data_IF_021565330146
#
_entry.id   IF_021565330146
#
_cell.length_a   1.000
_cell.length_b   1.000
_cell.length_c   1.000
_cell.angle_alpha   90.00
_cell.angle_beta   90.00
_cell.angle_gamma   90.00
#
_symmetry.space_group_name_H-M   'P 1'
#
loop_
_entity.id
_entity.type
_entity.pdbx_description
1 polymer ?
#
# COMPACT_ATOMS: atom_id res chain seq x y z
N UNK A 1 1.29 20.18 8.17
CA UNK A 1 2.26 19.94 7.69
C UNK A 1 3.19 20.69 8.00
N UNK A 2 4.63 21.07 7.46
CA UNK A 2 6.16 22.03 7.40
C UNK A 2 5.85 21.83 5.53
N UNK A 3 6.01 22.86 5.20
CA UNK A 3 5.88 23.52 3.98
C UNK A 3 6.57 23.06 2.76
N UNK A 4 8.26 22.69 4.07
CA UNK A 4 9.53 22.41 3.37
C UNK A 4 9.85 20.82 3.13
N UNK A 5 8.79 20.09 3.61
CA UNK A 5 9.08 18.82 3.91
C UNK A 5 8.25 17.63 3.23
N UNK A 6 7.64 18.77 2.26
CA UNK A 6 6.69 17.88 1.36
C UNK A 6 7.39 16.57 0.52
N UNK A 7 7.61 15.70 0.85
CA UNK A 7 8.34 13.96 0.24
C UNK A 7 7.63 13.71 -1.14
N UNK A 8 6.22 13.82 -0.60
CA UNK A 8 5.07 13.25 -2.23
C UNK A 8 3.87 14.18 -1.93
N UNK A 9 3.22 14.16 -3.30
CA UNK A 9 2.06 14.37 -3.64
C UNK A 9 1.23 14.13 -4.97
N UNK A 10 0.37 14.48 -5.19
CA UNK A 10 -0.89 14.42 -5.75
C UNK A 10 -1.04 15.45 -6.70
N UNK A 11 -1.49 15.78 -8.08
CA UNK A 11 -2.14 17.03 -8.66
C UNK A 11 -2.68 16.02 -9.70
N UNK A 12 -4.30 16.58 -9.62
CA UNK A 12 -5.35 15.64 -10.55
C UNK A 12 -6.29 17.32 -10.97
N UNK A 13 -6.47 16.72 -12.57
CA UNK A 13 -6.62 18.29 -13.27
C UNK A 13 -8.65 18.56 -12.95
N UNK A 14 -8.92 17.62 -12.33
CA UNK A 14 -10.50 17.28 -11.93
C UNK A 14 -10.78 16.87 -10.72
N UNK A 15 -11.94 17.37 -9.54
CA UNK A 15 -12.20 16.92 -8.59
C UNK A 15 -13.76 17.25 -8.16
N UNK A 16 -14.11 15.99 -8.09
CA UNK A 16 -15.30 15.64 -7.58
C UNK A 16 -15.91 15.34 -6.12
N UNK A 17 -16.71 15.86 -5.77
CA UNK A 17 -17.03 15.89 -4.21
C UNK A 17 -18.41 15.14 -4.11
N UNK A 18 -18.73 14.17 -3.63
CA UNK A 18 -19.93 13.72 -3.27
C UNK A 18 -20.47 13.55 -1.98
N UNK A 19 -20.85 14.96 -1.90
CA UNK A 19 -21.22 14.95 0.40
C UNK A 19 -22.39 14.01 0.44
N UNK A 20 -23.03 13.06 0.26
CA UNK A 20 -24.03 12.43 0.15
C UNK A 20 -22.96 10.92 0.89
N UNK A 21 -22.55 10.79 -0.16
CA UNK A 21 -21.67 9.44 0.19
C UNK A 21 -20.24 9.90 0.68
N UNK A 22 -20.02 10.73 1.03
CA UNK A 22 -18.38 11.49 1.81
C UNK A 22 -17.13 10.79 0.66
N UNK A 23 -17.21 10.87 -0.23
CA UNK A 23 -16.41 10.38 -1.45
C UNK A 23 -16.10 11.16 -2.10
N UNK A 24 -14.35 12.01 -2.28
CA UNK A 24 -14.22 12.79 -3.42
C UNK A 24 -13.67 11.87 -4.38
N UNK A 25 -13.58 12.21 -5.99
CA UNK A 25 -13.13 11.48 -7.19
C UNK A 25 -11.95 12.66 -7.92
N UNK A 26 -10.86 12.47 -7.56
CA UNK A 26 -10.00 13.45 -8.28
C UNK A 26 -9.65 12.93 -9.77
N UNK A 27 -9.81 13.37 -11.21
CA UNK A 27 -9.38 12.50 -12.11
C UNK A 27 -7.94 12.87 -12.91
N UNK A 28 -7.25 12.04 -13.74
CA UNK A 28 -5.99 12.66 -14.41
C UNK A 28 -4.72 13.24 -13.37
N UNK A 29 -5.03 11.93 -12.63
CA UNK A 29 -4.03 11.94 -11.56
C UNK A 29 -2.42 12.01 -11.33
N UNK A 30 -1.50 12.70 -11.07
CA UNK A 30 -0.20 12.38 -11.72
C UNK A 30 0.08 12.47 -10.61
N UNK A 31 1.16 11.00 -9.59
CA UNK A 31 1.59 11.26 -8.40
C UNK A 31 3.08 11.31 -8.55
N UNK A 32 3.41 12.56 -7.18
CA UNK A 32 5.05 12.82 -7.87
C UNK A 32 5.57 13.08 -6.38
N UNK A 33 7.12 12.67 -6.77
CA UNK A 33 7.54 12.23 -5.35
C UNK A 33 8.95 13.52 -5.79
N UNK A 34 9.30 14.16 -4.80
CA UNK A 34 10.00 15.81 -4.48
C UNK A 34 9.84 16.52 -6.25
N UNK A 35 8.65 15.89 -6.69
CA UNK A 35 8.55 17.00 -7.69
C UNK A 35 8.88 16.21 -8.90
N UNK A 36 9.10 14.91 -9.15
CA UNK A 36 9.26 14.01 -10.03
C UNK A 36 8.10 12.98 -10.36
N UNK A 37 7.21 13.38 -11.32
CA UNK A 37 6.31 12.37 -11.81
C UNK A 37 6.37 11.23 -12.11
N UNK A 38 6.09 10.12 -11.19
CA UNK A 38 6.51 8.34 -11.09
C UNK A 38 5.37 7.42 -11.41
N UNK A 39 3.70 8.41 -11.06
CA UNK A 39 2.50 7.46 -11.48
C UNK A 39 1.56 7.79 -12.07
N UNK A 40 0.48 7.73 -12.89
CA UNK A 40 -0.61 8.81 -13.30
C UNK A 40 -1.46 7.37 -12.99
N UNK A 41 -2.83 8.25 -12.81
CA UNK A 41 -3.63 7.40 -12.88
C UNK A 41 -4.98 7.96 -13.02
N UNK A 42 -5.87 7.47 -13.72
CA UNK A 42 -6.98 7.80 -14.99
C UNK A 42 -7.82 8.70 -13.83
N UNK A 43 -8.30 8.00 -12.39
CA UNK A 43 -8.85 8.81 -11.66
C UNK A 43 -8.38 7.89 -9.98
N UNK A 44 -8.62 8.70 -8.69
CA UNK A 44 -8.40 8.61 -7.19
C UNK A 44 -9.36 8.61 -6.86
N UNK A 45 -10.06 7.70 -5.77
CA UNK A 45 -11.15 8.22 -4.57
C UNK A 45 -10.69 8.07 -3.22
N UNK A 46 -11.21 9.37 -2.84
CA UNK A 46 -10.59 9.73 -1.48
C UNK A 46 -11.60 9.99 -0.62
N UNK A 47 -11.38 9.51 0.87
CA UNK A 47 -12.31 9.61 1.99
C UNK A 47 -12.20 11.26 1.74
N UNK A 48 -13.81 11.80 2.48
CA UNK A 48 -13.90 13.56 2.32
C UNK A 48 -14.29 13.07 3.96
N UNK A 49 -15.25 12.37 4.65
CA UNK A 49 -15.61 12.09 6.05
C UNK A 49 -15.07 10.80 6.99
N UNK A 50 -13.80 10.59 6.50
CA UNK A 50 -12.81 9.87 7.57
C UNK A 50 -13.29 8.27 7.55
N UNK A 51 -14.12 7.95 6.30
CA UNK A 51 -15.02 6.33 6.10
C UNK A 51 -13.25 5.94 5.54
N UNK A 52 -13.16 4.27 5.96
CA UNK A 52 -12.14 3.72 5.53
C UNK A 52 -12.32 3.47 4.01
N UNK A 53 -11.34 3.59 3.21
CA UNK A 53 -11.32 3.11 1.92
C UNK A 53 -10.41 2.99 1.01
N UNK A 54 -10.36 1.88 -0.09
CA UNK A 54 -9.12 1.46 -0.45
C UNK A 54 -8.42 2.77 -1.27
N UNK A 55 -7.22 2.68 -1.58
CA UNK A 55 -6.30 3.16 -1.98
C UNK A 55 -4.96 3.07 -1.89
N UNK A 56 -4.13 4.02 -2.77
CA UNK A 56 -2.49 3.87 -2.42
C UNK A 56 -1.88 4.44 -0.58
N UNK A 57 -1.14 3.93 -0.21
CA UNK A 57 -0.39 4.23 1.10
C UNK A 57 0.54 5.12 0.11
N UNK A 58 1.20 5.52 1.56
CA UNK A 58 2.06 6.70 1.37
C UNK A 58 3.33 5.70 0.37
N UNK A 59 4.29 5.98 -0.70
CA UNK A 59 5.26 4.74 -1.13
C UNK A 59 6.37 5.18 0.52
N UNK A 60 7.35 3.79 0.28
CA UNK A 60 8.63 3.82 1.18
C UNK A 60 9.47 3.57 0.26
N UNK A 61 10.43 4.12 0.27
CA UNK A 61 12.32 4.55 -0.03
C UNK A 61 13.24 4.37 0.96
N UNK A 62 14.84 3.85 0.72
CA UNK A 62 15.75 3.68 1.31
C UNK A 62 16.19 3.00 0.63
N UNK A 63 17.81 2.60 1.09
CA UNK A 63 18.98 1.97 0.91
C UNK A 63 19.21 0.29 2.38
N UNK A 64 19.54 -0.27 2.03
CA UNK A 64 19.99 -1.90 2.90
C UNK A 64 21.39 -2.46 1.97
N UNK A 65 22.32 -2.56 3.26
CA UNK A 65 23.50 -3.31 2.36
C UNK A 65 22.97 -4.73 2.06
N UNK A 66 21.92 -5.19 2.37
CA UNK A 66 21.62 -6.39 1.81
C UNK A 66 20.77 -6.60 0.81
N UNK A 67 20.47 -5.38 0.33
CA UNK A 67 18.78 -5.28 -0.66
C UNK A 67 18.96 -4.44 -1.84
N UNK A 68 19.92 -3.68 -1.07
CA UNK A 68 20.14 -2.29 -2.34
C UNK A 68 19.39 -1.17 -2.03
N UNK A 69 19.29 0.07 -2.79
CA UNK A 69 17.96 0.84 -2.59
C UNK A 69 16.94 0.37 -3.09
N UNK A 70 15.46 0.69 -2.54
CA UNK A 70 14.28 0.19 -2.63
C UNK A 70 13.25 0.88 -2.72
N UNK A 71 12.53 0.48 -3.77
CA UNK A 71 10.58 0.88 -3.36
C UNK A 71 9.88 0.50 -3.21
N UNK A 72 8.64 0.78 -2.16
CA UNK A 72 7.76 0.13 -1.96
C UNK A 72 5.98 0.64 -2.23
N UNK A 73 5.36 0.42 -2.80
CA UNK A 73 4.04 0.75 -3.31
C UNK A 73 2.86 -0.18 -2.68
N UNK A 74 2.38 0.16 -1.36
CA UNK A 74 1.60 -0.31 -0.92
C UNK A 74 0.07 0.38 -1.23
N UNK A 75 -0.84 -0.94 -1.53
CA UNK A 75 -1.76 -0.65 -2.29
C UNK A 75 -3.12 -0.86 -1.13
N UNK A 76 -3.95 -0.18 -0.04
CA UNK A 76 -4.94 -0.99 1.11
C UNK A 76 -5.90 -0.95 -0.03
N UNK A 77 -6.90 -2.23 0.30
CA UNK A 77 -7.78 -2.89 0.10
C UNK A 77 -9.01 -2.90 1.11
N UNK A 78 -9.95 -1.75 1.44
CA UNK A 78 -10.89 -2.09 2.29
C UNK A 78 -12.12 -2.85 1.89
N UNK A 79 -12.19 -4.54 2.68
CA UNK A 79 -12.85 -4.92 1.94
C UNK A 79 -14.44 -5.67 2.44
N UNK A 80 -14.48 -4.68 3.51
CA UNK A 80 -16.00 -4.88 4.46
C UNK A 80 -15.18 -4.45 5.70
N UNK A 81 -15.87 -4.26 6.63
CA UNK A 81 -15.65 -3.27 8.21
C UNK A 81 -15.11 -3.91 9.02
N UNK A 82 -15.19 -5.50 8.60
CA UNK A 82 -14.26 -6.84 9.68
C UNK A 82 -13.27 -7.13 9.13
N UNK A 83 -12.84 -6.79 7.56
CA UNK A 83 -11.53 -7.41 6.89
C UNK A 83 -11.25 -6.14 6.11
N UNK A 84 -9.75 -6.17 6.15
CA UNK A 84 -9.12 -5.51 5.26
C UNK A 84 -7.56 -6.57 4.42
N UNK A 85 -7.26 -5.83 3.34
CA UNK A 85 -5.97 -6.01 2.73
C UNK A 85 -5.09 -5.50 2.26
N UNK A 86 -3.70 -5.34 2.51
CA UNK A 86 -2.91 -4.11 1.98
C UNK A 86 -2.07 -5.35 0.73
N UNK A 87 -1.64 -4.93 -0.43
CA UNK A 87 -0.75 -5.49 -1.56
C UNK A 87 0.79 -4.52 -1.66
N UNK A 88 1.50 -5.07 -1.17
CA UNK A 88 3.14 -4.00 -1.78
C UNK A 88 3.87 -4.51 -2.74
N UNK A 89 3.78 -4.38 -3.83
CA UNK A 89 4.08 -4.20 -4.44
C UNK A 89 5.79 -3.83 -4.42
N UNK A 90 7.04 -4.16 -4.65
CA UNK A 90 8.07 -3.43 -4.00
C UNK A 90 9.48 -3.65 -5.18
N UNK A 91 10.61 -3.41 -5.38
CA UNK A 91 11.63 -3.05 -6.21
C UNK A 91 12.73 -3.16 -4.81
N UNK A 92 13.64 -3.92 -5.03
CA UNK A 92 14.79 -4.00 -4.46
C UNK A 92 16.06 -4.04 -5.53
N UNK A 93 17.02 -2.62 -5.62
CA UNK A 93 17.88 -3.07 -6.60
C UNK A 93 18.84 -3.71 -6.47
N UNK A 94 19.03 -4.73 -5.80
CA UNK A 94 20.27 -5.76 -5.44
C UNK A 94 19.43 -7.05 -5.78
N UNK A 95 17.93 -7.34 -5.98
CA UNK A 95 17.28 -8.67 -5.91
C UNK A 95 16.31 -8.84 -6.41
N UNK A 96 15.87 -8.00 -6.87
CA UNK A 96 14.82 -8.07 -7.92
C UNK A 96 13.27 -7.64 -7.19
N UNK A 97 12.22 -7.65 -8.34
CA UNK A 97 10.90 -7.36 -7.58
C UNK A 97 10.30 -8.31 -6.59
N UNK A 98 9.75 -7.92 -5.35
CA UNK A 98 9.13 -8.80 -4.64
C UNK A 98 7.36 -8.02 -4.56
N UNK A 99 6.34 -9.09 -4.25
CA UNK A 99 4.88 -8.91 -3.98
C UNK A 99 4.97 -9.43 -2.43
N UNK A 100 4.69 -8.75 -1.56
CA UNK A 100 3.90 -8.32 -0.14
C UNK A 100 2.63 -8.42 -0.37
N UNK A 101 1.80 -9.21 0.91
CA UNK A 101 0.63 -8.23 1.07
C UNK A 101 0.14 -9.00 2.52
N UNK A 102 -0.44 -8.06 3.52
CA UNK A 102 -1.25 -8.43 4.62
C UNK A 102 -2.55 -8.93 4.24
N UNK A 103 -3.21 -9.61 4.96
CA UNK A 103 -4.86 -9.79 5.49
C UNK A 103 -4.70 -9.50 6.49
N UNK A 104 -6.11 -8.78 7.10
CA UNK A 104 -6.15 -8.95 8.79
C UNK A 104 -7.93 -8.59 8.69
N UNK A 105 -8.23 -9.50 9.70
CA UNK A 105 -9.72 -10.14 10.21
C UNK A 105 -9.67 -9.67 11.41
N UNK A 106 -11.07 -9.19 11.77
CA UNK A 106 -11.57 -8.84 12.88
C UNK A 106 -13.16 -9.59 12.99
N UNK A 107 -13.23 -10.79 13.45
CA UNK A 107 -14.27 -11.24 13.67
C UNK A 107 -15.12 -11.39 15.37
N UNK A 108 -16.12 -11.45 15.64
CA UNK A 108 -16.56 -11.80 17.09
C UNK A 108 -15.86 -12.84 17.47
N UNK A 109 -15.58 -14.09 17.12
CA UNK A 109 -15.00 -15.42 17.46
C UNK A 109 -13.02 -14.91 17.85
N UNK A 110 -12.28 -13.87 17.28
CA UNK A 110 -11.32 -13.79 17.34
C UNK A 110 -10.44 -12.70 16.23
N UNK A 111 -9.36 -12.09 16.24
CA UNK A 111 -8.48 -11.54 15.25
C UNK A 111 -7.30 -11.96 15.17
N UNK A 112 -6.86 -11.95 13.83
CA UNK A 112 -5.84 -12.34 13.20
C UNK A 112 -5.09 -11.23 11.81
N UNK A 113 -3.68 -12.47 11.47
CA UNK A 113 -3.50 -11.59 10.51
C UNK A 113 -2.84 -12.76 9.84
N UNK A 114 -2.84 -12.68 8.15
CA UNK A 114 -2.05 -13.24 7.47
C UNK A 114 -1.05 -12.25 6.58
N UNK A 115 0.67 -12.46 6.70
CA UNK A 115 1.33 -11.93 5.97
C UNK A 115 1.91 -12.90 4.79
N UNK A 116 1.85 -12.33 3.58
CA UNK A 116 2.89 -12.99 2.53
C UNK A 116 3.70 -12.32 1.89
N UNK A 117 4.85 -13.00 1.58
CA UNK A 117 5.74 -12.40 0.85
C UNK A 117 6.56 -13.11 -0.29
N UNK A 118 6.24 -12.88 -1.52
CA UNK A 118 6.77 -13.72 -2.55
C UNK A 118 8.01 -12.74 -3.35
N UNK A 119 9.50 -13.48 -3.86
CA UNK A 119 10.12 -13.20 -4.70
C UNK A 119 10.60 -13.94 -5.90
N UNK A 120 9.69 -14.22 -7.13
CA UNK A 120 9.68 -15.06 -7.80
C UNK A 120 11.74 -15.36 -8.71
N UNK A 121 12.41 -14.29 -8.18
CA UNK A 121 13.33 -14.59 -9.03
C UNK A 121 14.87 -13.08 -7.89
N UNK A 122 15.15 -14.11 -6.63
CA UNK A 122 16.26 -12.93 -6.22
C UNK A 122 17.76 -13.13 -6.69
N UNK A 123 18.20 -12.34 -7.31
CA UNK A 123 19.41 -12.15 -7.90
C UNK A 123 19.92 -12.31 -7.11
N UNK A 124 19.98 -12.55 -5.76
CA UNK A 124 21.53 -12.68 -4.30
C UNK A 124 21.28 -14.39 -4.03
N UNK A 125 20.28 -14.95 -3.87
CA UNK A 125 19.88 -16.35 -3.56
C UNK A 125 20.21 -17.12 -4.85
N UNK A 126 19.87 -16.72 -6.00
CA UNK A 126 19.54 -17.42 -7.48
C UNK A 126 18.50 -18.35 -7.46
N UNK A 127 17.26 -17.86 -6.52
CA UNK A 127 16.29 -18.36 -6.94
C UNK A 127 15.09 -17.85 -6.30
N UNK A 128 13.76 -18.69 -5.98
CA UNK A 128 12.59 -17.93 -5.34
C UNK A 128 13.02 -18.08 -4.17
N UNK A 129 12.20 -16.92 -3.47
CA UNK A 129 11.66 -16.74 -1.81
C UNK A 129 10.60 -16.30 -1.45
N UNK A 130 10.08 -17.06 -0.28
CA UNK A 130 8.35 -16.99 0.04
C UNK A 130 8.64 -17.00 1.44
N UNK A 131 7.53 -16.00 2.06
CA UNK A 131 7.53 -16.36 3.21
C UNK A 131 6.03 -16.16 3.91
N UNK A 132 5.34 -16.83 3.82
CA UNK A 132 3.90 -17.07 5.15
C UNK A 132 3.87 -16.98 6.34
N UNK A 133 3.19 -16.11 6.89
CA UNK A 133 3.04 -16.15 8.89
C UNK A 133 1.81 -16.27 8.41
N UNK A 134 1.10 -16.71 9.70
CA UNK A 134 -0.13 -16.48 10.11
C UNK A 134 -0.67 -16.39 11.73
N UNK A 135 -1.53 -15.15 11.87
CA UNK A 135 -0.99 -14.64 13.41
C UNK A 135 -2.60 -14.61 13.82
N UNK A 136 -2.93 -15.37 14.92
CA UNK A 136 -4.31 -15.55 15.37
C UNK A 136 -4.87 -15.21 17.04
N UNK A 137 -5.43 -14.38 17.61
CA UNK A 137 -5.55 -14.32 18.79
C UNK A 137 -7.19 -14.63 18.77
N UNK A 138 -7.52 -15.42 19.69
CA UNK A 138 -9.58 -16.02 20.22
C UNK A 138 -9.22 -16.07 21.27
N UNK A 139 -9.24 -15.52 22.72
CA UNK A 139 -10.11 -15.52 24.11
C UNK A 139 -10.77 -16.80 24.26
N UNK A 140 -9.72 -18.05 25.01
CA UNK A 140 -10.54 -19.49 25.64
C UNK A 140 -11.74 -18.61 26.64
N UNK A 141 -12.54 -19.25 26.14
CA UNK A 141 -14.41 -18.81 26.93
C UNK A 141 -13.77 -20.21 28.04
#
# INVERSE_FOLDING_TARGET
CDPQSRLWDFAGSRFDINRATGIGTAHDVTMRFMGVPFLWLPWLRFPVNGQRMSGFLAPSFGGSGNSGSYLRLPYYLNLAPNYDATLEPAFYSLRGPMLGGQFRYLFGIGTGALNFNYMPHDKIHGGKRWMLQYQDSTPLV
#
